data_IF_021612435301
#
_entry.id   IF_021612435301
#
_cell.length_a   1.000
_cell.length_b   1.000
_cell.length_c   1.000
_cell.angle_alpha   90.00
_cell.angle_beta   90.00
_cell.angle_gamma   90.00
#
_symmetry.space_group_name_H-M   'P 1'
#
loop_
_entity.id
_entity.type
_entity.pdbx_description
1 polymer ?
#
# COMPACT_ATOMS: atom_id res chain seq x y z
N UNK A 1 -3.33 -7.65 -2.15
CA UNK A 1 -2.52 -8.48 -3.12
C UNK A 1 -2.49 -9.72 -3.48
N UNK A 2 -3.23 -10.89 -2.33
CA UNK A 2 -3.66 -11.98 -2.93
C UNK A 2 -4.88 -12.20 -3.95
N UNK A 3 -5.62 -11.00 -3.64
CA UNK A 3 -7.22 -11.11 -4.64
C UNK A 3 -6.74 -9.88 -5.96
N UNK A 4 -5.52 -9.85 -5.95
CA UNK A 4 -5.50 -8.94 -7.37
C UNK A 4 -4.19 -9.98 -7.83
N UNK A 5 -4.01 -11.14 -7.58
CA UNK A 5 -3.31 -11.87 -8.26
C UNK A 5 -1.60 -12.09 -8.03
N UNK A 6 -1.61 -11.32 -7.00
CA UNK A 6 -0.25 -11.36 -6.31
C UNK A 6 0.13 -12.91 -5.64
N UNK A 7 1.69 -13.22 -5.77
CA UNK A 7 1.84 -14.01 -5.10
C UNK A 7 2.69 -13.11 -3.61
N UNK A 8 2.12 -13.50 -2.37
CA UNK A 8 2.73 -12.95 -1.16
C UNK A 8 3.16 -13.36 -0.43
N UNK A 9 4.54 -12.34 -0.13
CA UNK A 9 5.32 -13.03 1.18
C UNK A 9 5.15 -11.82 2.14
N UNK A 10 5.22 -12.69 3.26
CA UNK A 10 5.01 -12.21 4.69
C UNK A 10 6.22 -12.38 5.72
N UNK A 11 6.32 -11.49 6.36
CA UNK A 11 7.72 -11.40 7.59
C UNK A 11 7.92 -9.92 8.32
N UNK A 12 8.80 -10.13 9.01
CA UNK A 12 9.37 -9.17 9.78
C UNK A 12 10.28 -8.52 9.54
N UNK A 13 10.79 -7.29 9.04
CA UNK A 13 11.82 -7.02 9.04
C UNK A 13 12.80 -5.86 10.13
N UNK A 14 13.06 -6.84 10.51
CA UNK A 14 14.30 -6.59 11.89
C UNK A 14 14.94 -5.33 11.59
N UNK A 15 15.39 -4.86 10.70
CA UNK A 15 16.16 -3.52 10.58
C UNK A 15 15.44 -2.52 10.03
N UNK A 16 14.20 -2.36 10.18
CA UNK A 16 12.82 -1.74 10.32
C UNK A 16 12.11 -2.24 11.10
N UNK A 17 11.59 -2.03 12.19
CA UNK A 17 10.93 -2.81 13.36
C UNK A 17 9.68 -2.52 12.96
N UNK A 18 8.72 -3.86 12.42
CA UNK A 18 7.68 -3.43 10.86
C UNK A 18 7.53 -4.95 10.78
N UNK A 19 6.14 -5.62 10.18
CA UNK A 19 5.76 -6.52 9.33
C UNK A 19 5.37 -6.19 7.97
N UNK A 20 6.05 -6.59 6.98
CA UNK A 20 5.62 -6.70 5.80
C UNK A 20 4.71 -8.10 5.12
N UNK A 21 3.94 -7.39 4.12
CA UNK A 21 3.16 -8.04 3.20
C UNK A 21 3.68 -7.29 1.82
N UNK A 22 4.48 -8.42 0.61
CA UNK A 22 4.93 -7.86 -0.58
C UNK A 22 4.61 -8.90 -1.30
N UNK A 23 5.14 -8.78 -2.77
CA UNK A 23 4.71 -9.15 -3.55
C UNK A 23 6.35 -9.16 -4.72
N UNK A 24 7.50 -9.71 -3.96
CA UNK A 24 8.54 -9.79 -4.49
C UNK A 24 8.63 -9.93 -5.65
N UNK A 25 9.74 -9.85 -6.56
CA UNK A 25 10.22 -10.34 -7.92
C UNK A 25 9.09 -10.48 -9.28
N UNK A 26 7.93 -9.18 -8.27
CA UNK A 26 6.51 -9.44 -9.38
C UNK A 26 6.34 -7.68 -9.83
N UNK A 27 6.01 -7.81 -11.22
CA UNK A 27 5.71 -6.02 -11.63
C UNK A 27 4.36 -6.08 -10.70
N UNK A 28 4.25 -4.94 -10.26
CA UNK A 28 2.78 -4.70 -9.76
C UNK A 28 2.33 -3.00 -10.06
N UNK A 29 0.82 -3.25 -10.86
CA UNK A 29 0.52 -1.74 -10.80
C UNK A 29 0.23 -0.70 -10.28
N UNK A 30 0.88 0.60 -10.80
CA UNK A 30 0.16 2.04 -10.07
C UNK A 30 -0.96 1.57 -8.95
N UNK A 31 -2.11 1.48 -9.75
CA UNK A 31 -3.85 1.34 -9.49
C UNK A 31 -3.39 0.16 -8.28
N UNK A 32 -2.90 -1.23 -8.52
CA UNK A 32 -2.86 -2.23 -7.28
C UNK A 32 -1.94 -1.25 -5.95
N UNK A 33 -1.03 -0.60 -6.32
CA UNK A 33 0.10 -0.19 -5.69
C UNK A 33 -1.19 0.81 -4.84
N UNK A 34 -2.16 1.46 -5.21
CA UNK A 34 -2.53 2.07 -4.51
C UNK A 34 -4.04 1.64 -3.28
N UNK A 35 -4.29 0.82 -4.43
CA UNK A 35 -5.27 -0.42 -3.49
C UNK A 35 -4.85 -0.93 -2.43
N UNK A 36 -3.40 -1.51 -2.56
CA UNK A 36 -2.80 -1.95 -1.46
C UNK A 36 -2.53 -0.86 -0.05
N UNK A 37 -1.75 0.06 -0.67
CA UNK A 37 -1.41 1.25 0.70
C UNK A 37 -2.49 1.51 1.14
N UNK A 38 -3.81 2.23 0.44
CA UNK A 38 -4.92 2.42 0.84
C UNK A 38 -5.50 1.77 1.72
N UNK A 39 -5.55 0.02 1.75
CA UNK A 39 -6.76 -0.24 2.18
C UNK A 39 -6.49 -0.93 3.34
N UNK A 40 -5.29 -1.23 4.38
CA UNK A 40 -5.61 -1.23 5.58
C UNK A 40 -5.95 0.35 6.87
N UNK A 41 -5.51 1.15 5.78
CA UNK A 41 -6.02 2.29 6.46
C UNK A 41 -7.60 2.71 6.37
N UNK A 42 -7.81 2.44 5.19
CA UNK A 42 -9.36 2.75 4.70
C UNK A 42 -10.30 1.84 5.70
N UNK A 43 -9.79 0.18 5.80
CA UNK A 43 -10.93 -0.54 5.93
C UNK A 43 -10.79 -0.62 7.80
N UNK A 44 -9.53 -0.48 8.08
CA UNK A 44 -9.48 -0.81 9.73
C UNK A 44 -10.26 0.32 10.24
N UNK A 45 -9.89 1.83 9.65
CA UNK A 45 -10.51 2.95 10.50
C UNK A 45 -12.13 2.75 10.42
N UNK A 46 -12.65 2.54 8.83
CA UNK A 46 -14.33 2.95 9.04
C UNK A 46 -14.63 1.35 9.82
N UNK A 47 -14.03 0.33 9.69
CA UNK A 47 -14.80 -1.27 10.75
C UNK A 47 -14.65 -0.34 11.97
N UNK A 48 -13.38 0.08 12.67
CA UNK A 48 -13.25 0.61 13.88
C UNK A 48 -14.57 1.61 14.38
N UNK A 49 -14.33 2.58 13.50
CA UNK A 49 -15.17 3.67 13.77
C UNK A 49 -16.94 3.23 13.77
N UNK A 50 -16.82 2.34 12.72
CA UNK A 50 -18.76 1.62 12.82
C UNK A 50 -18.69 1.44 14.16
N UNK A 51 -17.61 0.42 15.30
CA UNK A 51 -18.14 -0.50 16.26
C UNK A 51 -18.23 0.63 17.26
N UNK A 52 -17.37 1.80 17.00
CA UNK A 52 -17.65 2.71 18.49
C UNK A 52 -18.69 2.91 19.18
N UNK A 53 -19.92 2.88 18.51
CA UNK A 53 -21.15 3.10 19.71
C UNK A 53 -21.51 1.74 20.43
N UNK A 54 -21.17 0.53 20.14
CA UNK A 54 -21.72 -0.45 20.53
C UNK A 54 -20.78 -1.21 21.52
N UNK A 55 -19.42 -0.90 21.53
CA UNK A 55 -18.43 -0.64 22.61
C UNK A 55 -18.54 -0.35 24.13
N UNK A 56 -18.39 -1.74 25.04
CA UNK A 56 -17.89 -1.28 26.91
C UNK A 56 -16.67 -0.36 26.82
N UNK A 57 -17.10 0.33 28.06
CA UNK A 57 -15.62 1.29 27.65
C UNK A 57 -14.47 0.90 28.20
N UNK A 58 -14.05 -0.40 28.86
CA UNK A 58 -12.73 -1.13 28.39
C UNK A 58 -12.89 -1.16 26.59
N UNK A 59 -13.40 -1.98 26.28
CA UNK A 59 -13.04 -1.93 24.66
C UNK A 59 -13.37 -0.88 23.79
N UNK A 60 -14.10 0.17 23.93
CA UNK A 60 -13.62 1.41 23.97
C UNK A 60 -12.05 2.22 23.40
N UNK A 61 -11.43 2.06 24.99
CA UNK A 61 -10.14 2.69 24.92
C UNK A 61 -9.37 1.21 23.94
N UNK A 62 -9.13 0.07 23.66
CA UNK A 62 -8.76 -0.78 23.30
C UNK A 62 -8.66 -0.33 21.83
N UNK A 63 -9.99 0.00 20.89
CA UNK A 63 -10.29 0.08 19.58
C UNK A 63 -9.94 1.67 19.57
N UNK A 64 -10.00 2.87 20.36
CA UNK A 64 -8.78 3.82 19.79
C UNK A 64 -7.60 3.85 20.11
N UNK A 65 -7.18 3.01 20.70
CA UNK A 65 -5.58 2.93 20.77
C UNK A 65 -4.96 2.04 19.11
N UNK A 66 -6.32 1.11 19.00
CA UNK A 66 -5.91 0.28 17.37
C UNK A 66 -6.19 1.46 16.44
N UNK A 67 -7.14 2.44 16.30
CA UNK A 67 -7.01 3.60 15.59
C UNK A 67 -6.17 4.27 15.07
N UNK A 68 -5.57 4.86 16.30
CA UNK A 68 -4.40 5.62 16.70
C UNK A 68 -3.18 5.41 15.85
N UNK A 69 -2.94 4.01 16.64
CA UNK A 69 -2.08 3.21 15.92
C UNK A 69 -2.05 2.78 14.48
N UNK A 70 -3.32 2.51 13.95
CA UNK A 70 -3.32 2.33 12.38
C UNK A 70 -2.93 3.98 11.92
N UNK A 71 -3.62 4.26 12.46
CA UNK A 71 -3.36 5.83 11.24
C UNK A 71 -1.84 6.40 11.55
N UNK A 72 -1.71 6.32 12.49
CA UNK A 72 0.11 6.85 13.00
C UNK A 72 0.77 6.00 12.10
N UNK A 73 0.90 4.68 12.31
CA UNK A 73 1.51 3.51 10.84
C UNK A 73 1.25 3.34 9.92
N UNK A 74 0.10 4.16 9.37
CA UNK A 74 -0.14 4.12 7.85
C UNK A 74 0.79 5.68 6.98
N UNK A 75 1.12 6.35 7.78
CA UNK A 75 2.14 7.90 7.48
C UNK A 75 3.25 7.33 5.83
N UNK A 76 3.63 6.25 5.74
CA UNK A 76 4.45 5.48 4.90
C UNK A 76 3.35 5.72 3.40
N UNK A 77 2.11 4.75 3.94
CA UNK A 77 1.42 4.59 3.03
C UNK A 77 0.75 5.68 2.70
N UNK A 78 0.59 6.62 3.32
CA UNK A 78 0.18 8.07 2.71
C UNK A 78 0.88 8.85 2.54
N UNK A 79 2.15 8.93 2.44
CA UNK A 79 3.24 9.40 1.17
C UNK A 79 3.04 8.58 -0.39
N UNK A 80 3.29 7.06 0.22
CA UNK A 80 3.07 6.15 -0.98
C UNK A 80 2.10 6.79 -2.17
N UNK A 81 0.72 6.53 -1.61
CA UNK A 81 -0.46 7.37 -1.83
C UNK A 81 -0.81 8.69 -2.64
N UNK A 82 0.36 9.50 -1.92
CA UNK A 82 0.43 10.86 -2.21
C UNK A 82 1.19 10.85 -3.78
N UNK A 83 2.86 9.86 -3.88
CA UNK A 83 3.53 9.94 -4.83
C UNK A 83 2.81 9.11 -6.19
N UNK A 84 2.52 8.12 -5.58
CA UNK A 84 1.89 7.33 -6.87
C UNK A 84 0.45 8.29 -7.61
N UNK A 85 -0.21 8.93 -7.11
CA UNK A 85 -1.46 9.90 -7.18
C UNK A 85 -0.95 10.29 -8.56
N UNK A 86 0.56 11.10 -8.36
CA UNK A 86 1.39 11.69 -9.46
C UNK A 86 2.14 11.63 -10.27
N UNK A 87 2.35 9.96 -10.36
CA UNK A 87 2.71 9.29 -11.39
C UNK A 87 2.38 8.96 -12.55
N UNK A 88 2.54 8.31 -13.77
CA UNK A 88 1.57 8.14 -14.93
C UNK A 88 0.82 6.86 -14.44
N UNK A 89 0.05 6.63 -15.14
CA UNK A 89 -1.29 5.66 -14.86
C UNK A 89 -0.28 4.43 -15.60
N UNK A 90 0.46 4.25 -16.22
CA UNK A 90 1.49 3.24 -16.32
C UNK A 90 1.89 2.78 -15.41
N UNK A 91 2.65 3.48 -14.67
CA UNK A 91 3.70 3.46 -14.06
C UNK A 91 3.78 1.70 -13.25
N UNK A 92 4.84 1.21 -12.84
CA UNK A 92 4.72 -0.16 -12.40
C UNK A 92 5.67 -0.07 -11.27
N UNK A 93 5.89 -0.44 -10.27
CA UNK A 93 6.89 -1.33 -9.16
C UNK A 93 7.21 -2.55 -9.00
N UNK A 94 8.22 -2.54 -8.35
CA UNK A 94 8.47 -3.56 -8.58
C UNK A 94 9.55 -3.87 -7.28
N UNK A 95 9.06 -4.86 -6.61
CA UNK A 95 9.67 -4.74 -4.91
C UNK A 95 10.89 -6.04 -4.97
N UNK A 96 11.93 -5.00 -4.93
CA UNK A 96 13.40 -6.49 -5.18
C UNK A 96 13.69 -6.64 -3.70
N UNK A 97 13.64 -6.03 -2.94
CA UNK A 97 13.95 -6.49 -1.12
C UNK A 97 13.21 -5.24 -0.33
N UNK A 98 12.90 -5.81 0.82
CA UNK A 98 12.47 -5.06 1.83
C UNK A 98 13.24 -3.31 2.02
N UNK A 99 14.35 -3.04 1.40
CA UNK A 99 14.79 -1.52 1.09
C UNK A 99 15.28 -1.36 0.00
N UNK A 100 14.13 -1.91 -0.84
CA UNK A 100 14.62 -1.75 -2.36
C UNK A 100 13.55 -1.67 -3.68
N UNK A 101 12.86 -1.02 -3.73
CA UNK A 101 12.08 -1.16 -4.87
C UNK A 101 12.21 -0.12 -6.16
N UNK A 102 11.73 -1.01 -7.52
CA UNK A 102 12.19 -0.12 -8.85
C UNK A 102 10.60 0.70 -9.14
N UNK A 103 10.79 1.71 -9.76
CA UNK A 103 10.03 2.40 -10.58
C UNK A 103 10.04 2.52 -12.11
N UNK A 104 9.09 1.84 -12.58
CA UNK A 104 9.06 1.98 -14.08
C UNK A 104 7.96 2.74 -14.53
N UNK A 105 8.41 3.89 -15.13
CA UNK A 105 7.24 5.06 -15.75
C UNK A 105 7.58 4.76 -17.22
N UNK A 106 6.53 5.31 -17.99
CA UNK A 106 6.06 5.25 -19.38
C UNK A 106 7.20 6.31 -19.97
N UNK A 107 8.47 5.51 -20.68
CA UNK A 107 8.88 6.36 -21.18
C UNK A 107 8.50 7.31 -22.49
N UNK A 108 8.61 8.55 -22.90
CA UNK A 108 7.64 9.32 -23.62
C UNK A 108 7.90 9.38 -24.95
N UNK A 109 8.73 7.99 -25.44
CA UNK A 109 9.76 7.86 -27.01
C UNK A 109 7.99 7.53 -27.87
N UNK A 110 8.20 8.67 -28.31
CA UNK A 110 7.04 9.07 -29.70
C UNK A 110 7.06 7.33 -30.35
N UNK A 111 6.03 7.63 -31.02
CA UNK A 111 5.87 6.06 -31.81
C UNK A 111 5.95 7.12 -33.00
N UNK A 112 7.09 7.46 -33.78
CA UNK A 112 7.33 8.29 -34.92
C UNK A 112 7.40 6.99 -35.89
N UNK A 113 5.57 7.14 -36.52
CA UNK A 113 4.97 6.39 -37.51
C UNK A 113 6.02 6.37 -38.69
N UNK A 114 6.25 5.50 -38.74
CA UNK A 114 6.66 4.85 -40.39
C UNK A 114 5.97 4.40 -40.89
N UNK A 115 5.42 6.15 -42.00
CA UNK A 115 5.03 6.19 -43.07
C UNK A 115 5.60 5.58 -44.14
N UNK A 116 5.50 4.47 -45.16
CA UNK A 116 5.97 4.26 -45.85
C UNK A 116 6.12 5.00 -47.13
#
# INVERSE_FOLDING_TARGET
MRLLGYRVTFGVAWSMPGVYAAAFGQPITRRDNILIAGAPLIVITAFGVAVLPVMSETLLVAVLVALVTNAAGAVGDMYALYRLARMPRETMLYDVSIGEMLIYEPSAVSVSSHTE
#
